data_IF_513462433804
#
_entry.id   IF_513462433804
#
_cell.length_a   1.000
_cell.length_b   1.000
_cell.length_c   1.000
_cell.angle_alpha   90.00
_cell.angle_beta   90.00
_cell.angle_gamma   90.00
#
_symmetry.space_group_name_H-M   'P 1'
#
loop_
_entity.id
_entity.type
_entity.pdbx_description
1 polymer ?
2 polymer ?
3 water ?
#
# COMPACT_ATOMS: atom_id res chain seq x y z
N UNK A 1 25.71 2.20 4.47
CA UNK A 1 26.91 2.72 3.73
C UNK A 1 26.46 3.22 2.35
N UNK A 2 26.99 4.37 1.91
CA UNK A 2 26.75 4.92 0.54
C UNK A 2 27.27 3.92 -0.49
N UNK A 3 26.43 3.51 -1.45
CA UNK A 3 26.84 2.61 -2.57
C UNK A 3 26.41 3.27 -3.89
N UNK A 4 27.22 3.10 -4.93
CA UNK A 4 26.92 3.54 -6.32
C UNK A 4 25.75 2.74 -6.89
N UNK A 5 25.07 3.30 -7.90
CA UNK A 5 24.05 2.57 -8.71
C UNK A 5 24.63 1.22 -9.17
N UNK A 6 25.87 1.22 -9.62
CA UNK A 6 26.54 0.03 -10.22
C UNK A 6 26.83 -1.01 -9.11
N UNK A 7 27.23 -0.55 -7.91
CA UNK A 7 27.40 -1.44 -6.72
C UNK A 7 26.06 -2.09 -6.37
N UNK A 8 24.99 -1.29 -6.35
CA UNK A 8 23.61 -1.75 -6.05
C UNK A 8 23.21 -2.81 -7.08
N UNK A 9 23.45 -2.54 -8.36
CA UNK A 9 23.12 -3.46 -9.47
C UNK A 9 23.82 -4.81 -9.25
N UNK A 10 25.11 -4.78 -8.88
CA UNK A 10 25.94 -5.99 -8.60
C UNK A 10 25.33 -6.78 -7.43
N UNK A 11 24.90 -6.09 -6.37
CA UNK A 11 24.29 -6.72 -5.17
C UNK A 11 22.99 -7.43 -5.57
N UNK A 12 22.14 -6.76 -6.35
CA UNK A 12 20.82 -7.29 -6.79
C UNK A 12 21.07 -8.48 -7.74
N UNK A 13 22.14 -8.46 -8.53
CA UNK A 13 22.49 -9.56 -9.48
C UNK A 13 22.67 -10.87 -8.70
N UNK A 14 23.17 -10.80 -7.45
CA UNK A 14 23.47 -12.00 -6.61
C UNK A 14 22.19 -12.78 -6.29
N UNK A 15 21.02 -12.14 -6.33
CA UNK A 15 19.74 -12.76 -5.84
C UNK A 15 18.75 -12.98 -6.99
N UNK A 16 19.08 -12.59 -8.22
CA UNK A 16 18.21 -12.81 -9.41
C UNK A 16 18.84 -13.90 -10.29
N UNK A 17 18.10 -14.36 -11.29
CA UNK A 17 18.60 -15.31 -12.32
C UNK A 17 19.53 -14.55 -13.27
N UNK A 18 20.62 -15.18 -13.75
CA UNK A 18 21.50 -14.54 -14.72
C UNK A 18 20.84 -14.40 -16.09
N UNK A 19 21.32 -13.45 -16.90
CA UNK A 19 20.93 -13.29 -18.31
C UNK A 19 19.67 -12.47 -18.48
N UNK A 20 19.00 -12.66 -19.61
CA UNK A 20 17.92 -11.77 -20.13
C UNK A 20 16.78 -12.66 -20.63
N UNK A 21 15.56 -12.57 -20.07
CA UNK A 21 14.47 -13.46 -20.46
C UNK A 21 13.88 -13.15 -21.86
N UNK A 22 14.37 -12.12 -22.55
CA UNK A 22 13.98 -11.82 -23.96
C UNK A 22 14.46 -12.96 -24.88
N UNK A 23 15.28 -13.88 -24.38
CA UNK A 23 15.66 -15.11 -25.11
C UNK A 23 14.45 -16.03 -25.23
N UNK A 24 13.51 -16.03 -24.26
CA UNK A 24 12.33 -16.94 -24.28
C UNK A 24 11.00 -16.18 -24.19
N UNK A 25 11.02 -14.84 -24.08
CA UNK A 25 9.80 -13.98 -24.04
C UNK A 25 9.83 -12.98 -25.20
N UNK A 26 8.72 -12.83 -25.91
CA UNK A 26 8.57 -11.89 -27.06
C UNK A 26 7.18 -11.22 -27.00
N UNK A 27 6.95 -10.26 -27.91
CA UNK A 27 5.66 -9.52 -28.08
C UNK A 27 5.23 -8.94 -26.73
N UNK A 28 6.09 -8.15 -26.09
CA UNK A 28 5.81 -7.44 -24.81
C UNK A 28 4.74 -6.37 -25.06
N UNK A 29 3.73 -6.30 -24.19
CA UNK A 29 2.64 -5.28 -24.23
C UNK A 29 2.45 -4.72 -22.82
N UNK A 30 2.64 -3.41 -22.64
CA UNK A 30 2.42 -2.69 -21.37
C UNK A 30 0.91 -2.63 -21.10
N UNK A 31 0.48 -3.13 -19.93
CA UNK A 31 -0.97 -3.20 -19.53
C UNK A 31 -1.22 -2.39 -18.24
N UNK A 32 -0.20 -2.13 -17.43
CA UNK A 32 -0.32 -1.41 -16.15
C UNK A 32 0.92 -0.61 -15.82
N UNK A 33 0.82 0.31 -14.86
CA UNK A 33 1.95 1.16 -14.38
C UNK A 33 1.68 1.60 -12.94
N UNK A 34 2.71 1.57 -12.09
CA UNK A 34 2.67 2.05 -10.69
C UNK A 34 3.80 3.04 -10.43
N UNK A 35 3.97 3.46 -9.17
CA UNK A 35 5.10 4.30 -8.68
C UNK A 35 6.40 3.47 -8.77
N UNK A 36 6.24 2.14 -8.71
CA UNK A 36 7.31 1.10 -8.74
C UNK A 36 7.86 0.93 -10.16
N UNK A 37 7.00 0.98 -11.17
CA UNK A 37 7.33 0.69 -12.57
C UNK A 37 6.11 0.22 -13.35
N UNK A 38 6.32 -0.60 -14.39
CA UNK A 38 5.25 -1.02 -15.34
C UNK A 38 5.03 -2.52 -15.24
N UNK A 39 3.87 -2.99 -15.69
CA UNK A 39 3.53 -4.43 -15.84
C UNK A 39 3.25 -4.69 -17.31
N UNK A 40 3.92 -5.70 -17.88
CA UNK A 40 3.80 -6.12 -19.29
C UNK A 40 3.25 -7.55 -19.34
N UNK A 41 2.55 -7.88 -20.42
CA UNK A 41 2.27 -9.28 -20.85
C UNK A 41 3.29 -9.62 -21.94
N UNK A 42 3.82 -10.85 -21.92
CA UNK A 42 4.74 -11.37 -22.96
C UNK A 42 4.37 -12.82 -23.28
N UNK A 43 4.77 -13.28 -24.47
CA UNK A 43 4.52 -14.66 -24.99
C UNK A 43 5.78 -15.50 -24.80
N UNK A 44 5.63 -16.65 -24.15
CA UNK A 44 6.72 -17.62 -23.87
C UNK A 44 6.93 -18.44 -25.14
N UNK A 45 8.18 -18.64 -25.57
CA UNK A 45 8.51 -19.07 -26.95
C UNK A 45 8.13 -20.53 -27.18
N UNK A 46 8.25 -21.39 -26.16
CA UNK A 46 8.06 -22.86 -26.27
C UNK A 46 6.56 -23.21 -26.30
N UNK A 47 5.78 -22.66 -25.37
CA UNK A 47 4.35 -23.00 -25.13
C UNK A 47 3.42 -21.99 -25.79
N UNK A 48 3.87 -20.76 -26.05
CA UNK A 48 3.04 -19.68 -26.59
C UNK A 48 2.11 -19.07 -25.54
N UNK A 49 2.29 -19.42 -24.27
CA UNK A 49 1.44 -18.91 -23.16
C UNK A 49 1.81 -17.46 -22.85
N UNK A 50 0.87 -16.71 -22.28
CA UNK A 50 1.04 -15.33 -21.79
C UNK A 50 1.57 -15.39 -20.36
N UNK A 51 2.62 -14.64 -20.06
CA UNK A 51 3.10 -14.40 -18.67
C UNK A 51 3.13 -12.89 -18.43
N UNK A 52 3.09 -12.49 -17.17
CA UNK A 52 3.23 -11.08 -16.73
C UNK A 52 4.70 -10.83 -16.42
N UNK A 53 5.19 -9.64 -16.76
CA UNK A 53 6.56 -9.18 -16.39
C UNK A 53 6.42 -7.79 -15.78
N UNK A 54 6.73 -7.69 -14.48
CA UNK A 54 6.87 -6.44 -13.73
C UNK A 54 8.28 -5.90 -14.00
N UNK A 55 8.38 -4.66 -14.48
CA UNK A 55 9.66 -3.97 -14.79
C UNK A 55 9.78 -2.75 -13.88
N UNK A 56 10.86 -2.69 -13.09
CA UNK A 56 11.10 -1.62 -12.09
C UNK A 56 12.50 -1.03 -12.30
N UNK A 57 12.58 0.26 -12.63
CA UNK A 57 13.87 0.96 -12.88
C UNK A 57 14.59 1.14 -11.53
N UNK A 58 15.84 0.67 -11.46
CA UNK A 58 16.70 0.74 -10.24
C UNK A 58 16.96 2.20 -9.84
N UNK A 59 16.83 3.15 -10.77
CA UNK A 59 17.19 4.58 -10.58
C UNK A 59 15.96 5.41 -10.19
N UNK A 60 14.75 4.87 -10.25
CA UNK A 60 13.50 5.67 -10.10
C UNK A 60 12.64 5.11 -8.95
N UNK A 61 13.26 4.59 -7.88
CA UNK A 61 12.56 4.09 -6.67
C UNK A 61 12.70 5.11 -5.55
N UNK A 62 11.65 5.25 -4.73
CA UNK A 62 11.68 6.06 -3.48
C UNK A 62 12.70 5.44 -2.51
N UNK A 63 12.65 4.11 -2.36
CA UNK A 63 13.56 3.30 -1.52
C UNK A 63 14.01 2.08 -2.34
N UNK A 64 15.11 2.18 -3.08
CA UNK A 64 15.58 1.15 -4.05
C UNK A 64 15.87 -0.15 -3.29
N UNK A 65 16.29 -0.06 -2.02
CA UNK A 65 16.55 -1.22 -1.12
C UNK A 65 15.35 -2.18 -1.10
N UNK A 66 14.14 -1.66 -1.34
CA UNK A 66 12.88 -2.44 -1.28
C UNK A 66 12.81 -3.43 -2.46
N UNK A 67 13.60 -3.21 -3.52
CA UNK A 67 13.61 -4.11 -4.71
C UNK A 67 14.10 -5.52 -4.32
N UNK A 68 14.87 -5.66 -3.23
CA UNK A 68 15.35 -6.98 -2.74
C UNK A 68 14.20 -7.82 -2.20
N UNK A 69 13.20 -7.20 -1.54
CA UNK A 69 12.25 -7.92 -0.64
C UNK A 69 11.51 -9.03 -1.38
N UNK A 70 10.71 -8.72 -2.40
CA UNK A 70 9.88 -9.74 -3.09
C UNK A 70 10.77 -10.83 -3.69
N UNK A 71 11.83 -10.45 -4.41
CA UNK A 71 12.65 -11.45 -5.16
C UNK A 71 13.42 -12.36 -4.21
N UNK A 72 13.83 -11.86 -3.03
CA UNK A 72 14.54 -12.68 -1.99
C UNK A 72 13.50 -13.48 -1.21
N UNK A 73 12.50 -12.80 -0.64
CA UNK A 73 11.57 -13.42 0.35
C UNK A 73 10.72 -14.50 -0.32
N UNK A 74 10.15 -14.23 -1.50
CA UNK A 74 9.09 -15.08 -2.10
C UNK A 74 9.68 -16.13 -3.04
N UNK A 75 11.00 -16.18 -3.19
CA UNK A 75 11.71 -17.10 -4.11
C UNK A 75 11.25 -18.55 -3.90
N UNK A 76 11.20 -19.01 -2.64
CA UNK A 76 11.02 -20.45 -2.31
C UNK A 76 9.66 -20.71 -1.67
N UNK A 77 8.78 -19.71 -1.56
CA UNK A 77 7.41 -19.87 -1.02
C UNK A 77 6.42 -19.99 -2.20
N UNK A 78 5.53 -20.97 -2.15
CA UNK A 78 4.54 -21.29 -3.20
C UNK A 78 3.23 -21.77 -2.55
N UNK A 79 2.09 -21.35 -3.11
CA UNK A 79 0.74 -21.69 -2.60
C UNK A 79 -0.28 -21.49 -3.72
N UNK A 80 -1.32 -22.32 -3.77
CA UNK A 80 -2.34 -22.28 -4.85
C UNK A 80 -3.11 -20.96 -4.83
N UNK A 81 -3.09 -20.21 -3.70
CA UNK A 81 -3.78 -18.90 -3.59
C UNK A 81 -2.75 -17.76 -3.49
N UNK A 82 -1.52 -17.99 -3.97
CA UNK A 82 -0.47 -16.94 -4.09
C UNK A 82 -0.03 -16.93 -5.55
N UNK A 83 -0.05 -15.75 -6.19
CA UNK A 83 0.41 -15.59 -7.60
C UNK A 83 1.84 -16.16 -7.71
N UNK A 84 2.06 -17.04 -8.69
CA UNK A 84 3.33 -17.73 -8.95
C UNK A 84 4.37 -16.71 -9.45
N UNK A 85 5.51 -16.56 -8.75
CA UNK A 85 6.70 -15.85 -9.23
C UNK A 85 7.65 -16.88 -9.86
N UNK A 86 7.91 -16.78 -11.16
CA UNK A 86 8.69 -17.79 -11.91
C UNK A 86 10.18 -17.52 -11.74
N UNK A 87 10.58 -16.27 -11.94
CA UNK A 87 12.01 -15.89 -12.03
C UNK A 87 12.12 -14.37 -12.01
N UNK A 88 13.31 -13.89 -11.68
CA UNK A 88 13.66 -12.45 -11.71
C UNK A 88 14.98 -12.30 -12.46
N UNK A 89 15.16 -11.15 -13.10
CA UNK A 89 16.36 -10.84 -13.91
C UNK A 89 16.69 -9.35 -13.76
N UNK A 90 17.95 -9.01 -13.99
CA UNK A 90 18.39 -7.62 -14.24
C UNK A 90 18.57 -7.45 -15.75
N UNK A 91 17.83 -6.53 -16.35
CA UNK A 91 17.87 -6.17 -17.79
C UNK A 91 18.18 -4.67 -17.89
N UNK A 92 19.42 -4.33 -18.23
CA UNK A 92 19.92 -2.94 -18.14
C UNK A 92 19.76 -2.43 -16.72
N UNK A 93 19.03 -1.33 -16.54
CA UNK A 93 18.83 -0.68 -15.23
C UNK A 93 17.46 -1.06 -14.65
N UNK A 94 16.87 -2.16 -15.10
CA UNK A 94 15.52 -2.60 -14.66
C UNK A 94 15.60 -3.98 -13.98
N UNK A 95 14.89 -4.14 -12.88
CA UNK A 95 14.57 -5.46 -12.29
C UNK A 95 13.31 -5.96 -12.99
N UNK A 96 13.37 -7.16 -13.59
CA UNK A 96 12.21 -7.82 -14.22
C UNK A 96 11.80 -9.00 -13.33
N UNK A 97 10.52 -9.06 -13.00
CA UNK A 97 9.94 -10.21 -12.24
C UNK A 97 8.91 -10.86 -13.15
N UNK A 98 9.16 -12.10 -13.53
CA UNK A 98 8.30 -12.90 -14.44
C UNK A 98 7.35 -13.70 -13.56
N UNK A 99 6.05 -13.56 -13.80
CA UNK A 99 5.00 -14.09 -12.91
C UNK A 99 3.87 -14.65 -13.75
N UNK A 100 3.01 -15.44 -13.10
CA UNK A 100 1.70 -15.87 -13.62
C UNK A 100 0.93 -14.63 -14.09
N UNK A 101 0.32 -14.72 -15.27
CA UNK A 101 -0.70 -13.76 -15.78
C UNK A 101 -2.08 -14.33 -15.42
N UNK A 102 -2.75 -13.70 -14.45
CA UNK A 102 -4.16 -14.06 -14.10
C UNK A 102 -5.07 -13.19 -14.96
N UNK A 103 -6.01 -13.81 -15.67
CA UNK A 103 -6.80 -13.15 -16.75
C UNK A 103 -8.19 -12.75 -16.24
N UNK A 104 -8.47 -12.91 -14.94
CA UNK A 104 -9.78 -12.60 -14.34
C UNK A 104 -9.83 -11.20 -13.74
N UNK A 105 -8.77 -10.41 -13.90
CA UNK A 105 -8.68 -9.04 -13.35
C UNK A 105 -8.56 -9.06 -11.83
N UNK A 106 -8.78 -7.91 -11.20
CA UNK A 106 -8.58 -7.71 -9.74
C UNK A 106 -9.94 -7.67 -9.03
N UNK A 107 -9.92 -7.94 -7.73
CA UNK A 107 -11.13 -7.92 -6.89
C UNK A 107 -11.73 -6.50 -6.90
N UNK A 108 -10.88 -5.46 -7.00
CA UNK A 108 -11.32 -4.05 -7.06
C UNK A 108 -12.44 -3.87 -8.09
N UNK A 109 -12.27 -4.41 -9.30
CA UNK A 109 -13.29 -4.23 -10.37
C UNK A 109 -14.65 -4.76 -9.90
N UNK A 110 -14.65 -5.86 -9.16
CA UNK A 110 -15.90 -6.50 -8.66
C UNK A 110 -16.53 -5.60 -7.60
N UNK A 111 -15.78 -5.21 -6.56
CA UNK A 111 -16.36 -4.49 -5.39
C UNK A 111 -16.82 -3.09 -5.82
N UNK A 112 -16.29 -2.54 -6.91
CA UNK A 112 -16.66 -1.18 -7.39
C UNK A 112 -17.89 -1.23 -8.32
N UNK A 113 -18.26 -2.40 -8.86
CA UNK A 113 -19.29 -2.51 -9.93
C UNK A 113 -20.41 -3.51 -9.59
N UNK A 114 -20.28 -4.32 -8.53
CA UNK A 114 -21.33 -5.30 -8.12
C UNK A 114 -21.41 -5.35 -6.58
N UNK A 115 -22.52 -5.90 -6.07
CA UNK A 115 -22.71 -6.24 -4.65
C UNK A 115 -22.51 -7.76 -4.49
N UNK A 116 -21.37 -8.15 -3.92
CA UNK A 116 -21.06 -9.58 -3.62
C UNK A 116 -22.03 -10.08 -2.55
N UNK A 117 -22.52 -11.30 -2.67
CA UNK A 117 -23.32 -11.98 -1.61
C UNK A 117 -22.34 -12.60 -0.61
N UNK A 118 -22.83 -13.11 0.52
CA UNK A 118 -21.97 -13.56 1.64
C UNK A 118 -21.22 -14.84 1.24
N UNK A 119 -21.82 -15.69 0.38
CA UNK A 119 -21.14 -16.89 -0.17
C UNK A 119 -19.87 -16.46 -0.90
N UNK A 120 -19.99 -15.46 -1.77
CA UNK A 120 -18.88 -14.93 -2.60
C UNK A 120 -17.83 -14.28 -1.70
N UNK A 121 -18.24 -13.52 -0.67
CA UNK A 121 -17.29 -12.90 0.29
C UNK A 121 -16.56 -14.01 1.05
N UNK A 122 -17.29 -15.02 1.53
CA UNK A 122 -16.70 -16.18 2.26
C UNK A 122 -15.68 -16.88 1.36
N UNK A 123 -15.99 -17.03 0.08
CA UNK A 123 -15.13 -17.71 -0.94
C UNK A 123 -13.80 -16.97 -1.03
N UNK A 124 -13.85 -15.64 -1.16
CA UNK A 124 -12.64 -14.78 -1.25
C UNK A 124 -11.88 -14.91 0.08
N UNK A 125 -12.55 -14.79 1.22
CA UNK A 125 -11.89 -14.81 2.55
C UNK A 125 -11.18 -16.14 2.80
N UNK A 126 -11.80 -17.26 2.42
CA UNK A 126 -11.21 -18.62 2.62
C UNK A 126 -9.89 -18.70 1.85
N UNK A 127 -9.89 -18.29 0.58
CA UNK A 127 -8.69 -18.35 -0.31
C UNK A 127 -7.59 -17.44 0.25
N UNK A 128 -7.94 -16.21 0.62
CA UNK A 128 -6.95 -15.22 1.14
C UNK A 128 -6.40 -15.72 2.48
N UNK A 129 -7.25 -16.28 3.35
CA UNK A 129 -6.79 -16.74 4.68
C UNK A 129 -5.91 -17.99 4.56
N UNK A 130 -6.18 -18.85 3.58
CA UNK A 130 -5.29 -20.00 3.28
C UNK A 130 -3.90 -19.48 2.92
N UNK A 131 -3.83 -18.51 2.01
CA UNK A 131 -2.57 -17.82 1.61
C UNK A 131 -1.89 -17.23 2.85
N UNK A 132 -2.62 -16.43 3.64
CA UNK A 132 -2.04 -15.71 4.79
C UNK A 132 -1.57 -16.70 5.86
N UNK A 133 -2.34 -17.74 6.15
CA UNK A 133 -1.96 -18.76 7.15
C UNK A 133 -0.61 -19.38 6.75
N UNK A 134 -0.47 -19.75 5.48
CA UNK A 134 0.77 -20.32 4.91
C UNK A 134 1.92 -19.31 5.06
N UNK A 135 1.71 -18.07 4.62
CA UNK A 135 2.76 -17.02 4.61
C UNK A 135 3.15 -16.67 6.05
N UNK A 136 2.16 -16.40 6.92
CA UNK A 136 2.39 -16.03 8.33
C UNK A 136 3.20 -17.12 9.05
N UNK A 137 2.93 -18.39 8.76
CA UNK A 137 3.65 -19.54 9.37
C UNK A 137 5.14 -19.50 8.99
N UNK A 138 5.47 -18.97 7.79
CA UNK A 138 6.87 -18.85 7.29
C UNK A 138 7.49 -17.53 7.77
N UNK A 139 6.74 -16.69 8.49
CA UNK A 139 7.20 -15.38 8.98
C UNK A 139 7.10 -14.29 7.92
N UNK A 140 6.35 -14.53 6.83
CA UNK A 140 6.13 -13.53 5.75
C UNK A 140 4.93 -12.66 6.12
N UNK A 141 5.10 -11.34 6.05
CA UNK A 141 4.01 -10.33 6.15
C UNK A 141 3.85 -9.68 4.78
N UNK A 142 2.63 -9.64 4.25
CA UNK A 142 2.32 -9.07 2.92
C UNK A 142 2.41 -7.54 3.00
N UNK A 143 1.68 -6.95 3.94
CA UNK A 143 1.75 -5.52 4.34
C UNK A 143 1.01 -4.62 3.34
N UNK A 144 0.30 -5.17 2.36
CA UNK A 144 -0.51 -4.33 1.43
C UNK A 144 -1.75 -5.10 0.98
N UNK A 145 -2.44 -5.74 1.93
CA UNK A 145 -3.73 -6.43 1.68
C UNK A 145 -4.78 -5.35 1.42
N UNK A 146 -5.48 -5.50 0.28
CA UNK A 146 -6.56 -4.62 -0.21
C UNK A 146 -7.08 -5.29 -1.49
N UNK A 147 -8.27 -4.89 -1.97
CA UNK A 147 -8.94 -5.50 -3.15
C UNK A 147 -7.99 -5.46 -4.37
N UNK A 148 -7.20 -4.40 -4.52
CA UNK A 148 -6.30 -4.22 -5.70
C UNK A 148 -5.23 -5.32 -5.72
N UNK A 149 -4.89 -5.89 -4.57
CA UNK A 149 -3.80 -6.90 -4.41
C UNK A 149 -4.34 -8.32 -4.62
N UNK A 150 -5.64 -8.47 -4.89
CA UNK A 150 -6.30 -9.80 -5.03
C UNK A 150 -6.65 -9.97 -6.50
N UNK A 151 -6.10 -11.00 -7.15
CA UNK A 151 -6.36 -11.27 -8.58
C UNK A 151 -7.22 -12.52 -8.72
N UNK A 152 -8.04 -12.54 -9.77
CA UNK A 152 -8.92 -13.67 -10.11
C UNK A 152 -8.36 -14.38 -11.34
N UNK A 153 -8.42 -15.71 -11.35
CA UNK A 153 -8.17 -16.54 -12.55
C UNK A 153 -9.45 -16.52 -13.40
N UNK A 154 -9.36 -16.93 -14.66
CA UNK A 154 -10.51 -16.95 -15.61
C UNK A 154 -11.63 -17.84 -15.06
N UNK A 155 -11.30 -18.87 -14.27
CA UNK A 155 -12.27 -19.87 -13.75
C UNK A 155 -12.75 -19.49 -12.34
N UNK A 156 -12.34 -18.32 -11.83
CA UNK A 156 -12.89 -17.75 -10.59
C UNK A 156 -12.15 -18.19 -9.34
N UNK A 157 -10.89 -18.61 -9.47
CA UNK A 157 -9.99 -18.86 -8.31
C UNK A 157 -9.35 -17.52 -7.90
N UNK A 158 -8.95 -17.44 -6.64
CA UNK A 158 -8.52 -16.19 -5.94
C UNK A 158 -7.06 -16.33 -5.53
N UNK A 159 -6.22 -15.38 -5.92
CA UNK A 159 -4.78 -15.38 -5.53
C UNK A 159 -4.37 -14.01 -5.00
N UNK A 160 -3.57 -14.03 -3.94
CA UNK A 160 -2.86 -12.86 -3.36
C UNK A 160 -1.69 -12.51 -4.28
N UNK A 161 -1.58 -11.23 -4.64
CA UNK A 161 -0.53 -10.67 -5.53
C UNK A 161 0.11 -9.44 -4.90
N UNK A 162 1.02 -8.78 -5.61
CA UNK A 162 1.56 -7.45 -5.23
C UNK A 162 2.31 -7.56 -3.88
N UNK A 163 3.37 -8.36 -3.88
CA UNK A 163 4.28 -8.64 -2.72
C UNK A 163 5.44 -7.63 -2.65
N UNK A 164 5.38 -6.52 -3.40
CA UNK A 164 6.44 -5.50 -3.44
C UNK A 164 6.79 -4.96 -2.06
N UNK A 165 5.83 -4.89 -1.14
CA UNK A 165 6.00 -4.32 0.22
C UNK A 165 6.20 -5.42 1.27
N UNK A 166 6.32 -6.69 0.89
CA UNK A 166 6.35 -7.81 1.86
C UNK A 166 7.62 -7.73 2.72
N UNK A 167 7.59 -8.40 3.86
CA UNK A 167 8.72 -8.50 4.80
C UNK A 167 8.78 -9.90 5.39
N UNK A 168 9.91 -10.24 6.00
CA UNK A 168 10.12 -11.54 6.69
C UNK A 168 10.55 -11.24 8.13
N UNK A 169 9.84 -11.81 9.11
CA UNK A 169 10.24 -11.78 10.54
C UNK A 169 10.83 -13.15 10.89
N UNK A 170 11.60 -13.21 11.97
CA UNK A 170 12.30 -14.41 12.49
C UNK A 170 12.38 -14.31 14.01
N UNK A 171 13.00 -15.31 14.66
CA UNK A 171 13.22 -15.33 16.13
C UNK A 171 14.14 -14.17 16.54
N UNK A 172 15.15 -13.88 15.72
CA UNK A 172 16.19 -12.84 16.00
C UNK A 172 15.68 -11.46 15.60
N UNK A 173 14.73 -11.38 14.66
CA UNK A 173 14.07 -10.10 14.23
C UNK A 173 12.56 -10.35 14.14
N UNK A 174 11.88 -10.48 15.30
CA UNK A 174 10.46 -10.84 15.31
C UNK A 174 9.49 -9.73 14.85
N UNK A 175 9.94 -8.47 14.78
CA UNK A 175 9.08 -7.30 14.45
C UNK A 175 9.68 -6.50 13.29
N UNK A 176 8.81 -5.90 12.48
CA UNK A 176 9.15 -4.86 11.48
C UNK A 176 8.77 -3.49 12.06
N UNK A 177 9.40 -2.44 11.55
CA UNK A 177 9.15 -1.03 11.96
C UNK A 177 8.81 -0.15 10.74
N UNK A 179 7.23 1.94 7.71
CA UNK A 179 5.97 2.54 7.21
C UNK A 179 5.76 2.06 5.78
N UNK A 180 4.87 1.10 5.59
CA UNK A 180 4.51 0.55 4.25
C UNK A 180 3.01 0.24 4.26
N UNK A 181 2.41 0.23 3.08
CA UNK A 181 1.00 -0.15 2.87
C UNK A 181 0.27 0.95 2.13
N UNK A 182 -1.06 0.95 2.26
CA UNK A 182 -1.98 1.91 1.59
C UNK A 182 -2.82 2.55 2.69
N UNK A 183 -2.81 3.89 2.81
CA UNK A 183 -3.38 4.59 3.97
C UNK A 183 -4.65 3.98 4.59
N UNK A 184 -5.68 3.75 3.77
CA UNK A 184 -7.05 3.38 4.22
C UNK A 184 -7.07 1.96 4.80
N UNK A 185 -6.08 1.13 4.44
CA UNK A 185 -5.97 -0.29 4.85
C UNK A 185 -4.92 -0.48 5.95
N UNK A 186 -4.15 0.55 6.28
CA UNK A 186 -3.04 0.43 7.25
C UNK A 186 -3.59 0.15 8.66
N UNK A 187 -2.98 -0.77 9.38
CA UNK A 187 -3.27 -1.06 10.80
C UNK A 187 -2.90 0.17 11.64
N UNK A 188 -3.66 0.47 12.72
CA UNK A 188 -3.32 1.59 13.59
C UNK A 188 -1.84 1.61 14.01
N UNK A 189 -1.26 0.44 14.31
CA UNK A 189 0.13 0.32 14.83
C UNK A 189 1.14 0.68 13.73
N UNK A 190 0.79 0.50 12.45
CA UNK A 190 1.64 0.93 11.30
C UNK A 190 1.65 2.46 11.25
N UNK A 191 0.46 3.08 11.28
CA UNK A 191 0.28 4.57 11.24
C UNK A 191 1.03 5.19 12.42
N UNK A 192 1.01 4.54 13.59
CA UNK A 192 1.63 5.01 14.87
C UNK A 192 3.12 4.68 14.92
N UNK A 193 3.65 3.97 13.91
CA UNK A 193 5.10 3.64 13.78
C UNK A 193 5.54 2.78 14.97
N UNK A 194 4.69 1.84 15.39
CA UNK A 194 5.02 0.85 16.46
C UNK A 194 5.59 -0.41 15.81
N UNK A 195 6.53 -1.13 16.48
CA UNK A 195 6.97 -2.43 15.98
C UNK A 195 5.77 -3.38 15.83
N UNK A 196 5.73 -4.14 14.73
CA UNK A 196 4.55 -4.97 14.37
C UNK A 196 4.99 -6.30 13.73
N UNK A 197 4.05 -7.26 13.73
CA UNK A 197 4.20 -8.58 13.09
C UNK A 197 3.09 -8.84 12.09
N UNK A 198 2.71 -10.12 11.94
CA UNK A 198 1.77 -10.62 10.90
C UNK A 198 0.37 -10.06 11.14
N UNK A 199 0.08 -9.59 12.35
CA UNK A 199 -1.27 -9.09 12.75
C UNK A 199 -1.72 -7.97 11.82
N UNK A 200 -0.79 -7.19 11.26
CA UNK A 200 -1.16 -6.00 10.43
C UNK A 200 -1.95 -6.49 9.21
N UNK A 201 -1.64 -7.68 8.68
CA UNK A 201 -2.35 -8.24 7.50
C UNK A 201 -3.80 -8.56 7.86
N UNK A 202 -4.08 -8.95 9.10
CA UNK A 202 -5.46 -9.32 9.51
C UNK A 202 -6.31 -8.04 9.62
N UNK A 203 -5.76 -6.94 10.12
CA UNK A 203 -6.46 -5.63 10.11
C UNK A 203 -6.80 -5.26 8.67
N UNK A 204 -5.80 -5.26 7.79
CA UNK A 204 -5.98 -4.88 6.36
C UNK A 204 -7.05 -5.78 5.73
N UNK A 205 -7.05 -7.08 6.04
CA UNK A 205 -8.05 -8.03 5.51
C UNK A 205 -9.44 -7.59 5.98
N UNK A 206 -9.57 -7.22 7.26
CA UNK A 206 -10.83 -6.66 7.79
C UNK A 206 -11.32 -5.49 6.95
N UNK A 207 -10.44 -4.56 6.61
CA UNK A 207 -10.78 -3.37 5.77
C UNK A 207 -11.22 -3.88 4.38
N UNK A 208 -10.54 -4.89 3.83
CA UNK A 208 -10.93 -5.45 2.51
C UNK A 208 -12.32 -6.12 2.62
N UNK A 209 -12.67 -6.72 3.76
CA UNK A 209 -14.03 -7.29 3.95
C UNK A 209 -15.04 -6.14 3.90
N UNK A 210 -14.73 -4.99 4.49
CA UNK A 210 -15.62 -3.78 4.38
C UNK A 210 -15.70 -3.37 2.90
N UNK A 211 -14.59 -3.44 2.13
CA UNK A 211 -14.67 -3.16 0.67
C UNK A 211 -15.71 -4.07 0.00
N UNK A 212 -15.72 -5.35 0.34
CA UNK A 212 -16.62 -6.36 -0.30
C UNK A 212 -18.07 -6.15 0.15
N UNK A 213 -18.29 -5.57 1.34
CA UNK A 213 -19.65 -5.30 1.88
C UNK A 213 -20.16 -3.96 1.33
N UNK A 214 -19.35 -2.89 1.44
CA UNK A 214 -19.77 -1.49 1.20
C UNK A 214 -19.26 -0.94 -0.14
N UNK A 215 -18.25 -1.58 -0.75
CA UNK A 215 -17.71 -1.19 -2.07
C UNK A 215 -16.43 -0.37 -1.95
N UNK A 216 -16.15 0.16 -0.76
CA UNK A 216 -15.00 1.05 -0.46
C UNK A 216 -14.55 0.78 0.97
N UNK A 217 -13.26 1.04 1.30
CA UNK A 217 -12.80 0.95 2.68
C UNK A 217 -13.39 2.13 3.46
N UNK A 218 -13.39 2.08 4.81
CA UNK A 218 -13.87 3.21 5.62
C UNK A 218 -13.12 4.50 5.28
N UNK A 219 -13.84 5.61 5.25
CA UNK A 219 -13.31 7.00 5.14
C UNK A 219 -12.69 7.24 3.75
N UNK A 220 -13.08 6.45 2.73
CA UNK A 220 -12.46 6.51 1.38
C UNK A 220 -12.84 7.84 0.69
N UNK A 221 -13.85 8.54 1.21
CA UNK A 221 -14.33 9.86 0.70
C UNK A 221 -13.44 10.98 1.25
N UNK A 222 -12.64 10.71 2.28
CA UNK A 222 -11.79 11.71 2.97
C UNK A 222 -10.36 11.61 2.46
N UNK A 223 -9.57 12.71 2.49
CA UNK A 223 -8.15 12.66 2.18
C UNK A 223 -7.40 11.67 3.09
N UNK A 224 -6.31 11.06 2.60
CA UNK A 224 -5.56 10.06 3.38
C UNK A 224 -5.18 10.49 4.81
N UNK A 225 -4.70 11.72 4.98
CA UNK A 225 -4.30 12.24 6.32
C UNK A 225 -5.49 12.16 7.28
N UNK A 226 -6.67 12.65 6.85
CA UNK A 226 -7.90 12.67 7.70
C UNK A 226 -8.29 11.23 8.03
N UNK A 227 -8.26 10.34 7.03
CA UNK A 227 -8.60 8.90 7.18
C UNK A 227 -7.66 8.25 8.20
N UNK A 228 -6.36 8.48 8.08
CA UNK A 228 -5.32 7.80 8.89
C UNK A 228 -5.39 8.28 10.35
N UNK A 229 -5.74 9.53 10.58
CA UNK A 229 -5.99 10.07 11.94
C UNK A 229 -7.16 9.32 12.58
N UNK A 230 -8.24 9.07 11.83
CA UNK A 230 -9.44 8.31 12.30
C UNK A 230 -9.04 6.86 12.62
N UNK A 231 -8.30 6.21 11.74
CA UNK A 231 -7.83 4.80 11.95
C UNK A 231 -7.01 4.78 13.25
N UNK A 232 -6.10 5.74 13.41
CA UNK A 232 -5.13 5.82 14.54
C UNK A 232 -5.89 6.04 15.86
N UNK A 233 -6.91 6.90 15.84
CA UNK A 233 -7.49 7.51 17.08
C UNK A 233 -8.87 6.91 17.41
N UNK A 234 -9.68 6.58 16.41
CA UNK A 234 -11.12 6.26 16.57
C UNK A 234 -11.32 4.77 16.86
N UNK A 235 -12.52 4.42 17.35
CA UNK A 235 -12.98 3.01 17.48
C UNK A 235 -12.88 2.34 16.13
N UNK A 236 -12.76 0.98 16.07
CA UNK A 236 -12.75 0.27 14.79
C UNK A 236 -13.90 0.70 13.89
N UNK A 237 -13.67 0.80 12.57
CA UNK A 237 -14.72 1.23 11.63
C UNK A 237 -15.81 0.16 11.48
N UNK A 238 -17.04 0.59 11.19
CA UNK A 238 -18.23 -0.29 11.03
C UNK A 238 -18.73 -0.23 9.59
N UNK A 239 -19.51 -1.23 9.15
CA UNK A 239 -20.20 -1.24 7.84
C UNK A 239 -21.30 -0.17 7.85
N UNK A 240 -21.78 0.23 6.67
CA UNK A 240 -22.77 1.33 6.48
C UNK A 240 -24.14 0.97 7.07
N UNK A 241 -24.50 -0.32 7.09
CA UNK A 241 -25.86 -0.80 7.44
C UNK A 241 -25.77 -2.18 8.11
N UNK A 242 -25.53 -2.20 9.42
CA UNK A 242 -25.33 -3.45 10.24
C UNK A 242 -26.45 -4.46 9.97
N UNK A 243 -27.68 -3.99 9.69
CA UNK A 243 -28.90 -4.83 9.50
C UNK A 243 -28.86 -5.59 8.15
N UNK A 244 -27.92 -5.27 7.26
CA UNK A 244 -27.79 -5.89 5.91
C UNK A 244 -26.73 -7.01 5.95
N UNK A 245 -26.04 -7.19 7.08
CA UNK A 245 -24.91 -8.15 7.26
C UNK A 245 -25.31 -9.18 8.32
N UNK A 246 -25.02 -10.46 8.09
CA UNK A 246 -25.39 -11.57 9.00
C UNK A 246 -24.64 -11.43 10.32
N UNK A 247 -25.17 -12.00 11.41
CA UNK A 247 -24.49 -12.02 12.74
C UNK A 247 -23.13 -12.73 12.60
N UNK A 248 -23.05 -13.79 11.79
CA UNK A 248 -21.80 -14.60 11.65
C UNK A 248 -20.73 -13.76 10.92
N UNK A 249 -21.12 -12.98 9.91
CA UNK A 249 -20.16 -12.08 9.18
C UNK A 249 -19.76 -10.93 10.11
N UNK A 250 -20.68 -10.36 10.89
CA UNK A 250 -20.32 -9.27 11.83
C UNK A 250 -19.32 -9.82 12.86
N UNK A 251 -19.53 -11.05 13.36
CA UNK A 251 -18.63 -11.71 14.33
C UNK A 251 -17.25 -11.94 13.74
N UNK A 252 -17.21 -12.42 12.50
CA UNK A 252 -15.97 -12.65 11.68
C UNK A 252 -15.18 -11.34 11.60
N UNK A 253 -15.86 -10.27 11.13
CA UNK A 253 -15.27 -8.92 10.97
C UNK A 253 -14.79 -8.41 12.35
N UNK A 254 -15.57 -8.62 13.42
CA UNK A 254 -15.24 -8.14 14.80
C UNK A 254 -13.92 -8.75 15.31
N UNK A 255 -13.52 -9.93 14.82
CA UNK A 255 -12.28 -10.61 15.26
C UNK A 255 -11.07 -10.03 14.53
N UNK A 256 -11.27 -9.36 13.40
CA UNK A 256 -10.18 -8.81 12.56
C UNK A 256 -9.91 -7.35 12.92
N UNK A 257 -10.96 -6.54 13.04
CA UNK A 257 -10.83 -5.07 13.28
C UNK A 257 -10.76 -4.80 14.77
N UNK A 258 -9.66 -5.28 15.39
CA UNK A 258 -9.35 -5.15 16.84
C UNK A 258 -8.09 -4.27 16.95
N UNK A 259 -8.16 -3.19 17.72
CA UNK A 259 -7.06 -2.21 17.82
C UNK A 259 -5.83 -2.88 18.47
N UNK A 260 -6.01 -3.61 19.58
CA UNK A 260 -4.90 -4.26 20.31
C UNK A 260 -4.42 -5.45 19.47
N UNK A 261 -3.21 -5.37 18.86
CA UNK A 261 -2.74 -6.41 17.94
C UNK A 261 -2.78 -7.83 18.52
N UNK A 262 -2.45 -7.97 19.81
CA UNK A 262 -2.36 -9.27 20.52
C UNK A 262 -3.77 -9.88 20.70
N UNK A 263 -4.83 -9.06 20.61
CA UNK A 263 -6.24 -9.49 20.77
C UNK A 263 -6.88 -9.73 19.38
N UNK A 264 -6.20 -9.35 18.31
CA UNK A 264 -6.66 -9.61 16.92
C UNK A 264 -6.56 -11.11 16.65
N UNK A 265 -7.54 -11.68 15.93
CA UNK A 265 -7.52 -13.10 15.50
C UNK A 265 -6.34 -13.33 14.56
N UNK A 266 -5.78 -14.54 14.57
CA UNK A 266 -4.72 -14.97 13.61
C UNK A 266 -5.40 -15.54 12.36
N UNK A 267 -4.68 -15.67 11.26
CA UNK A 267 -5.18 -16.29 10.01
C UNK A 267 -5.66 -17.71 10.33
N UNK A 268 -4.85 -18.46 11.10
CA UNK A 268 -5.15 -19.86 11.49
C UNK A 268 -6.47 -19.92 12.26
N UNK A 269 -6.68 -18.99 13.21
CA UNK A 269 -7.92 -18.95 14.03
C UNK A 269 -9.11 -18.65 13.11
N UNK A 270 -8.97 -17.70 12.19
CA UNK A 270 -10.05 -17.26 11.27
C UNK A 270 -10.42 -18.39 10.30
N UNK A 271 -9.48 -19.27 9.94
CA UNK A 271 -9.76 -20.41 9.03
C UNK A 271 -10.84 -21.31 9.64
N UNK A 272 -10.93 -21.36 10.98
CA UNK A 272 -11.89 -22.18 11.70
C UNK A 272 -13.20 -21.46 12.00
N UNK A 273 -13.38 -20.22 11.52
CA UNK A 273 -14.59 -19.40 11.83
C UNK A 273 -15.76 -19.89 10.99
N UNK A 274 -16.97 -20.03 11.59
CA UNK A 274 -18.14 -20.52 10.88
C UNK A 274 -18.56 -19.70 9.64
N UNK A 275 -18.15 -18.43 9.53
CA UNK A 275 -18.47 -17.60 8.35
C UNK A 275 -17.98 -18.31 7.08
N UNK A 276 -16.81 -18.97 7.17
CA UNK A 276 -16.16 -19.64 6.01
C UNK A 276 -16.94 -20.92 5.62
N UNK A 277 -17.91 -21.37 6.41
CA UNK A 277 -18.82 -22.46 6.00
C UNK A 277 -19.71 -22.01 4.82
N UNK A 278 -19.84 -20.70 4.61
CA UNK A 278 -20.64 -20.13 3.48
C UNK A 278 -19.82 -20.14 2.19
N UNK A 279 -18.52 -20.45 2.25
CA UNK A 279 -17.61 -20.47 1.08
C UNK A 279 -18.16 -21.40 0.00
N UNK A 280 -18.04 -21.01 -1.26
CA UNK A 280 -18.53 -21.77 -2.43
C UNK A 280 -17.39 -22.13 -3.38
N UNK A 281 -17.70 -22.84 -4.49
CA UNK A 281 -16.68 -23.19 -5.48
C UNK A 281 -16.28 -22.01 -6.35
N UNK A 282 -15.19 -22.11 -7.13
CA UNK A 282 -14.79 -21.03 -8.03
C UNK A 282 -15.92 -20.55 -8.95
N UNK A 283 -16.85 -21.44 -9.33
CA UNK A 283 -17.98 -21.13 -10.24
C UNK A 283 -18.91 -20.08 -9.64
N UNK A 284 -18.94 -19.91 -8.31
CA UNK A 284 -19.78 -18.88 -7.62
C UNK A 284 -19.15 -17.49 -7.78
N UNK A 285 -17.86 -17.40 -8.17
CA UNK A 285 -17.12 -16.12 -8.39
C UNK A 285 -17.30 -15.66 -9.84
N UNK A 286 -17.31 -16.59 -10.80
CA UNK A 286 -17.31 -16.29 -12.26
C UNK A 286 -18.39 -15.24 -12.61
N UNK A 287 -19.65 -15.36 -12.13
CA UNK A 287 -20.70 -14.39 -12.48
C UNK A 287 -20.44 -12.93 -12.10
N UNK A 288 -19.54 -12.65 -11.15
CA UNK A 288 -19.16 -11.28 -10.71
C UNK A 288 -18.24 -10.61 -11.74
N UNK A 289 -17.58 -11.41 -12.59
CA UNK A 289 -16.42 -10.94 -13.39
C UNK A 289 -16.92 -10.14 -14.60
N UNK A 290 -16.17 -9.10 -14.97
CA UNK A 290 -16.54 -8.05 -15.97
C UNK A 290 -17.19 -8.67 -17.21
N UNK A 291 -16.65 -9.81 -17.67
CA UNK A 291 -17.07 -10.49 -18.93
C UNK A 291 -18.55 -10.88 -18.84
N UNK A 292 -19.03 -11.28 -17.66
CA UNK A 292 -20.32 -12.01 -17.47
C UNK A 292 -21.35 -11.17 -16.70
N UNK A 293 -21.02 -9.92 -16.35
CA UNK A 293 -21.93 -9.02 -15.59
C UNK A 293 -23.14 -8.64 -16.46
N UNK B 5 -3.13 25.49 15.91
CA UNK B 5 -2.28 25.78 14.71
C UNK B 5 -0.95 26.42 15.12
N UNK B 6 -0.36 25.95 16.23
CA UNK B 6 0.97 26.41 16.76
C UNK B 6 2.07 25.87 15.83
N UNK B 7 2.05 24.55 15.61
CA UNK B 7 2.97 23.81 14.69
C UNK B 7 3.00 24.52 13.33
N UNK B 8 1.84 25.02 12.88
CA UNK B 8 1.64 25.71 11.58
C UNK B 8 2.43 27.03 11.58
N UNK B 9 2.33 27.81 12.67
CA UNK B 9 2.98 29.15 12.80
C UNK B 9 4.50 29.01 12.64
N UNK B 10 5.07 27.91 13.15
CA UNK B 10 6.53 27.62 13.06
C UNK B 10 6.91 27.39 11.60
N UNK B 11 6.07 26.67 10.85
CA UNK B 11 6.26 26.40 9.40
C UNK B 11 6.13 27.71 8.62
N UNK B 12 5.18 28.57 9.01
CA UNK B 12 4.92 29.89 8.40
C UNK B 12 6.12 30.82 8.63
N UNK B 13 6.68 30.80 9.84
CA UNK B 13 7.88 31.61 10.20
C UNK B 13 9.07 31.16 9.34
N UNK B 14 9.26 29.84 9.21
CA UNK B 14 10.33 29.22 8.39
C UNK B 14 10.20 29.69 6.93
N UNK B 15 8.98 29.69 6.40
CA UNK B 15 8.64 30.10 5.01
C UNK B 15 9.07 31.57 4.79
N UNK B 16 8.77 32.43 5.76
CA UNK B 16 9.11 33.89 5.72
C UNK B 16 10.63 34.06 5.76
N UNK B 17 11.32 33.32 6.65
CA UNK B 17 12.80 33.34 6.81
C UNK B 17 13.45 32.91 5.49
N UNK B 18 13.00 31.81 4.91
CA UNK B 18 13.54 31.22 3.66
C UNK B 18 13.33 32.19 2.48
N UNK B 19 12.16 32.83 2.42
CA UNK B 19 11.82 33.88 1.42
C UNK B 19 12.81 35.04 1.55
N UNK B 20 13.04 35.50 2.79
CA UNK B 20 13.92 36.66 3.11
C UNK B 20 15.35 36.38 2.65
N UNK B 21 15.84 35.14 2.85
CA UNK B 21 17.19 34.68 2.42
C UNK B 21 17.24 34.58 0.88
N UNK B 22 16.15 34.13 0.26
CA UNK B 22 16.07 33.85 -1.21
C UNK B 22 16.02 35.17 -2.00
N UNK B 23 15.20 36.13 -1.56
CA UNK B 23 14.90 37.38 -2.30
C UNK B 23 15.56 38.59 -1.61
N UNK B 24 16.41 38.36 -0.61
CA UNK B 24 17.08 39.43 0.18
C UNK B 24 16.02 40.36 0.77
N UNK B 25 14.83 39.82 1.10
CA UNK B 25 13.66 40.57 1.58
C UNK B 25 13.71 40.69 3.11
N UNK B 26 12.83 41.52 3.68
CA UNK B 26 12.77 41.81 5.14
C UNK B 26 11.32 41.76 5.62
N UNK B 27 10.53 40.77 5.16
CA UNK B 27 9.13 40.54 5.61
C UNK B 27 9.16 40.07 7.08
N UNK B 28 8.28 40.65 7.91
CA UNK B 28 8.15 40.35 9.36
C UNK B 28 6.82 39.61 9.59
N UNK B 29 6.90 38.33 9.97
CA UNK B 29 5.73 37.44 10.21
C UNK B 29 4.80 38.09 11.26
N UNK B 30 3.49 37.93 11.07
CA UNK B 30 2.42 38.40 12.01
C UNK B 30 1.62 37.18 12.50
N UNK B 31 0.96 36.46 11.59
CA UNK B 31 0.04 35.34 11.93
C UNK B 31 -0.24 34.45 10.71
N UNK B 32 -0.59 33.18 10.96
CA UNK B 32 -1.26 32.27 9.98
C UNK B 32 -2.74 32.69 9.88
N UNK B 33 -3.25 32.80 8.65
CA UNK B 33 -4.68 33.15 8.35
C UNK B 33 -5.45 31.84 8.13
N UNK B 34 -4.96 31.00 7.21
CA UNK B 34 -5.53 29.66 6.90
C UNK B 34 -4.39 28.72 6.48
N UNK B 35 -4.59 27.41 6.67
CA UNK B 35 -3.58 26.35 6.40
C UNK B 35 -4.27 25.07 5.93
N UNK B 36 -3.78 24.50 4.82
CA UNK B 36 -4.23 23.18 4.28
C UNK B 36 -3.08 22.18 4.46
N UNK B 37 -3.35 21.05 5.15
CA UNK B 37 -2.44 19.88 5.29
C UNK B 37 -2.77 18.89 4.17
N UNK B 38 -1.76 18.40 3.44
CA UNK B 38 -1.90 17.39 2.37
C UNK B 38 -0.78 16.34 2.48
N UNK B 39 -1.12 15.07 2.69
CA UNK B 39 -0.16 13.95 2.66
C UNK B 39 0.22 13.68 1.19
N UNK B 40 1.51 13.63 0.87
CA UNK B 40 2.01 13.36 -0.52
C UNK B 40 2.93 12.12 -0.53
N UNK B 41 3.32 11.61 0.64
CA UNK B 41 4.13 10.38 0.77
C UNK B 41 3.82 9.63 2.05
N UNK B 42 3.77 8.30 2.00
CA UNK B 42 3.45 7.42 3.16
C UNK B 42 4.21 6.10 3.07
N UNK B 43 5.35 6.09 2.37
CA UNK B 43 6.28 4.92 2.32
C UNK B 43 7.60 5.35 2.98
N UNK B 44 8.01 4.61 4.02
CA UNK B 44 9.29 4.78 4.77
C UNK B 44 9.17 5.96 5.74
N UNK B 45 8.63 7.10 5.29
CA UNK B 45 8.38 8.30 6.13
C UNK B 45 7.14 9.03 5.60
N UNK B 46 6.53 9.89 6.42
CA UNK B 46 5.41 10.77 6.01
C UNK B 46 5.99 11.99 5.31
N UNK B 47 5.41 12.34 4.15
CA UNK B 47 5.73 13.59 3.41
C UNK B 47 4.44 14.39 3.29
N UNK B 48 4.44 15.61 3.79
CA UNK B 48 3.26 16.50 3.87
C UNK B 48 3.56 17.82 3.15
N UNK B 49 2.65 18.26 2.30
CA UNK B 49 2.67 19.61 1.68
C UNK B 49 1.72 20.50 2.47
N UNK B 50 2.23 21.62 2.99
CA UNK B 50 1.44 22.68 3.67
C UNK B 50 1.20 23.82 2.69
N UNK B 51 -0.06 24.20 2.51
CA UNK B 51 -0.49 25.42 1.77
C UNK B 51 -0.95 26.44 2.82
N UNK B 52 -0.12 27.45 3.06
CA UNK B 52 -0.30 28.45 4.15
C UNK B 52 -0.73 29.78 3.54
N UNK B 53 -1.74 30.43 4.14
CA UNK B 53 -2.02 31.88 3.98
C UNK B 53 -1.57 32.57 5.28
N UNK B 54 -0.63 33.50 5.19
CA UNK B 54 0.00 34.16 6.37
C UNK B 54 0.02 35.67 6.15
N UNK B 55 -0.07 36.44 7.23
CA UNK B 55 0.09 37.91 7.24
C UNK B 55 1.52 38.25 7.65
N UNK B 56 2.20 39.07 6.85
CA UNK B 56 3.56 39.58 7.11
C UNK B 56 3.61 41.07 6.76
N UNK B 57 4.46 41.83 7.44
CA UNK B 57 4.61 43.30 7.22
C UNK B 57 5.76 43.53 6.23
N UNK B 58 5.46 44.17 5.09
CA UNK B 58 6.45 44.64 4.09
C UNK B 58 6.57 46.16 4.23
N UNK B 59 7.77 46.65 4.57
CA UNK B 59 8.04 48.07 4.82
C UNK B 59 7.16 48.63 5.93
N UNK B 60 6.69 47.76 6.84
CA UNK B 60 5.85 48.13 8.00
C UNK B 60 4.37 47.85 7.78
N UNK B 61 3.94 47.58 6.54
CA UNK B 61 2.50 47.41 6.19
C UNK B 61 2.16 45.91 6.08
N UNK B 62 1.10 45.50 6.78
CA UNK B 62 0.62 44.08 6.88
C UNK B 62 0.00 43.67 5.55
N UNK B 63 0.59 42.68 4.87
CA UNK B 63 0.10 42.11 3.59
C UNK B 63 -0.05 40.59 3.74
N UNK B 64 -0.88 39.98 2.89
CA UNK B 64 -1.18 38.52 2.92
C UNK B 64 -0.36 37.81 1.84
N UNK B 65 0.18 36.64 2.18
CA UNK B 65 1.05 35.81 1.30
C UNK B 65 0.60 34.35 1.37
N UNK B 66 0.74 33.63 0.25
CA UNK B 66 0.51 32.17 0.13
C UNK B 66 1.88 31.48 0.04
N UNK B 67 2.14 30.54 0.96
CA UNK B 67 3.40 29.75 1.03
C UNK B 67 3.08 28.27 0.90
N UNK B 68 3.88 27.55 0.09
CA UNK B 68 3.86 26.08 -0.05
C UNK B 68 5.12 25.54 0.63
N UNK B 69 4.96 24.70 1.67
CA UNK B 69 6.09 24.14 2.47
C UNK B 69 6.03 22.61 2.44
N UNK B 70 7.14 21.97 2.05
CA UNK B 70 7.31 20.50 1.94
C UNK B 70 8.07 20.01 3.18
N UNK B 71 7.46 19.09 3.95
CA UNK B 71 8.08 18.53 5.18
C UNK B 71 8.06 17.01 5.11
N UNK B 72 9.14 16.39 5.62
CA UNK B 72 9.25 14.94 5.88
C UNK B 72 9.30 14.71 7.39
N UNK B 73 8.61 13.68 7.90
CA UNK B 73 8.61 13.30 9.33
C UNK B 73 8.43 11.79 9.48
N UNK B 74 9.02 11.23 10.54
CA UNK B 74 8.90 9.79 10.90
C UNK B 74 7.47 9.50 11.35
N UNK B 75 6.84 10.43 12.07
CA UNK B 75 5.45 10.31 12.61
C UNK B 75 4.50 11.22 11.83
N UNK B 76 3.20 10.91 11.90
CA UNK B 76 2.10 11.68 11.25
C UNK B 76 2.27 13.17 11.55
N UNK B 77 2.05 14.06 10.54
CA UNK B 77 2.13 15.49 10.79
C UNK B 77 1.03 15.87 11.76
N UNK B 78 1.19 16.94 12.59
CA UNK B 78 2.35 17.83 12.52
C UNK B 78 3.48 17.61 13.53
N UNK B 79 3.94 16.37 13.72
CA UNK B 79 5.09 16.03 14.60
C UNK B 79 6.39 16.61 14.03
N UNK B 80 7.43 16.72 14.88
CA UNK B 80 8.75 17.33 14.56
C UNK B 80 9.28 16.82 13.22
N UNK B 81 9.37 17.67 12.17
CA UNK B 81 9.92 17.26 10.88
C UNK B 81 11.45 17.30 10.80
N UNK B 82 12.05 16.30 10.15
CA UNK B 82 13.52 16.15 10.00
C UNK B 82 13.99 16.84 8.70
N UNK B 83 13.05 17.28 7.87
CA UNK B 83 13.31 18.05 6.61
C UNK B 83 12.18 19.07 6.40
N UNK B 84 12.54 20.30 6.03
CA UNK B 84 11.59 21.38 5.65
C UNK B 84 12.16 22.12 4.44
N UNK B 85 11.29 22.49 3.49
CA UNK B 85 11.71 23.17 2.24
C UNK B 85 10.56 24.05 1.72
N UNK B 86 10.82 25.36 1.60
CA UNK B 86 9.90 26.31 0.92
C UNK B 86 9.89 26.00 -0.58
N UNK B 87 8.72 25.69 -1.13
CA UNK B 87 8.54 25.37 -2.58
C UNK B 87 8.02 26.61 -3.32
N UNK B 88 7.09 27.35 -2.72
CA UNK B 88 6.46 28.55 -3.32
C UNK B 88 6.22 29.60 -2.23
N UNK B 89 6.44 30.88 -2.58
CA UNK B 89 6.11 32.07 -1.76
C UNK B 89 5.77 33.23 -2.70
N UNK B 90 4.54 33.73 -2.63
CA UNK B 90 4.01 34.83 -3.48
C UNK B 90 3.00 35.65 -2.69
N UNK B 91 2.87 36.97 -2.95
CA UNK B 91 1.78 37.77 -2.40
C UNK B 91 0.45 37.38 -3.07
N UNK B 92 -0.62 37.27 -2.28
CA UNK B 92 -1.95 36.72 -2.70
C UNK B 92 -2.57 37.64 -3.77
#
# INVERSE_FOLDING_TARGET
MRVSHEQFRAALQLVVSPGDPREYLANFIKIGEGSTGIVCIATEKHTGKQVAVKKMDLRKQQRRELLFNEVVIMRDYHHDNVVDMYSSYLVGDELWVVMEFLEGGALTDIVTHTRMNEEQIATVCLSVLRALSYLHNQGVIHRDIKSDSILLTSDGRIKLSDFGFCAQVSKEVPKRKXLVGTPYWMAPEVISRLPYGTEVDIWSLGIMVIEMIDGEPPYFNEPPLQAMRRIRDSLPPRVKDLHKVSSVLRGFLDLMLVREPSQRATAQELLGHPFLKLAGPPSCIVPLMRQYRHH
MASNSLEIEELARFAVDEHNKKENALLEFVRVVKAKEQLVGWVYEFQTMYYLTLEAKDGGKKKLYEAKVWVKSDHMPPSLPNFKELQEFKPVGDAAAAHHHHHHHH
#
